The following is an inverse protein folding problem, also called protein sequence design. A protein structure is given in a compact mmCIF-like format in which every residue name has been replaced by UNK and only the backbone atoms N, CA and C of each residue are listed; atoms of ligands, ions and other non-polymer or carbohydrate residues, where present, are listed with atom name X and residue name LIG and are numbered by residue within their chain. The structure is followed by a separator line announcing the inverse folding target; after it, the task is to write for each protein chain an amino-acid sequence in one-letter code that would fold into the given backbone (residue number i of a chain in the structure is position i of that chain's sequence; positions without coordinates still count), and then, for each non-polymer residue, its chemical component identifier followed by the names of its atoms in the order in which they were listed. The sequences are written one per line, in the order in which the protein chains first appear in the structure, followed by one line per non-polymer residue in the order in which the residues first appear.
data_IF_608965338359
#
_entry.id   IF_608965338359
#
_cell.length_a   1.000
_cell.length_b   1.000
_cell.length_c   1.000
_cell.angle_alpha   90.00
_cell.angle_beta   90.00
_cell.angle_gamma   90.00
#
_symmetry.space_group_name_H-M   'P 1'
#
loop_
_entity.id
_entity.type
_entity.pdbx_description
1 polymer ?
#
# COMPACT_ATOMS: atom_id res chain seq x y z
N UNK A 1 7.42 -26.06 44.60
CA UNK A 1 6.40 -25.71 43.27
C UNK A 1 6.75 -24.26 42.98
N UNK A 2 7.04 -23.80 42.10
CA UNK A 2 7.16 -21.72 41.56
C UNK A 2 6.25 -21.20 40.41
N UNK A 3 5.45 -20.62 41.06
CA UNK A 3 4.30 -20.61 39.60
C UNK A 3 4.84 -19.67 38.20
N UNK A 4 4.64 -20.18 37.29
CA UNK A 4 5.02 -20.18 35.86
C UNK A 4 4.26 -18.22 36.36
N UNK A 5 4.70 -17.39 35.95
CA UNK A 5 4.66 -16.21 36.21
C UNK A 5 3.71 -16.07 34.19
N UNK A 6 2.97 -15.96 33.85
CA UNK A 6 1.66 -15.04 32.94
C UNK A 6 2.07 -14.04 32.66
N UNK A 7 3.42 -13.78 31.67
CA UNK A 7 3.40 -12.20 30.96
C UNK A 7 2.30 -12.22 29.81
N UNK A 8 0.94 -11.63 30.56
CA UNK A 8 0.52 -10.78 29.36
C UNK A 8 0.63 -9.56 28.09
N UNK A 9 1.60 -10.30 27.10
CA UNK A 9 1.23 -9.22 26.38
C UNK A 9 0.17 -8.53 25.89
N UNK A 10 0.40 -7.13 26.16
CA UNK A 10 -0.71 -6.48 25.66
C UNK A 10 -0.40 -5.85 23.96
N UNK A 11 -1.04 -6.78 23.34
CA UNK A 11 -0.73 -5.79 21.86
C UNK A 11 -1.42 -4.72 21.77
N UNK A 12 -0.92 -3.63 22.10
CA UNK A 12 -1.54 -1.82 21.62
C UNK A 12 -1.70 -2.31 19.74
N UNK A 13 -2.65 -2.45 19.85
CA UNK A 13 -3.56 -2.52 18.66
C UNK A 13 -3.58 -1.42 18.01
N UNK A 14 -2.68 -0.39 17.55
CA UNK A 14 -2.42 0.62 17.13
C UNK A 14 -3.26 0.77 15.99
N UNK A 15 -4.73 1.04 15.73
CA UNK A 15 -5.72 0.89 14.62
C UNK A 15 -5.36 1.93 13.93
N UNK A 16 -4.47 1.50 13.03
CA UNK A 16 -4.05 2.85 11.82
C UNK A 16 -5.59 2.39 10.82
N UNK A 17 -5.67 3.69 11.07
CA UNK A 17 -7.16 3.66 9.76
C UNK A 17 -5.97 3.18 8.39
N UNK A 18 -6.79 2.03 8.27
CA UNK A 18 -6.30 1.99 6.71
C UNK A 18 -7.06 3.40 5.70
N UNK A 19 -6.12 3.45 5.24
CA UNK A 19 -6.08 5.42 4.42
C UNK A 19 -5.80 4.09 3.07
N UNK A 20 -7.40 4.41 2.29
CA UNK A 20 -7.68 3.71 1.38
C UNK A 20 -7.62 5.19 0.12
N UNK A 21 -7.55 4.79 -1.22
CA UNK A 21 -6.97 5.47 -1.87
C UNK A 21 -7.55 5.61 -3.20
N UNK A 22 -8.36 6.30 -4.10
CA UNK A 22 -8.68 5.40 -5.39
C UNK A 22 -7.54 6.28 -6.87
N UNK A 23 -6.43 6.85 -5.97
CA UNK A 23 -5.00 7.27 -6.58
C UNK A 23 -4.02 6.63 -6.02
N UNK A 24 -3.15 6.17 -6.52
CA UNK A 24 -1.37 6.34 -5.61
C UNK A 24 -0.35 6.15 -6.62
N UNK A 25 1.02 6.76 -6.68
CA UNK A 25 1.95 6.91 -7.28
C UNK A 25 3.49 6.81 -6.73
N UNK A 26 4.40 5.93 -6.98
CA UNK A 26 5.28 6.06 -6.38
C UNK A 26 6.09 7.35 -6.69
N UNK A 27 6.97 8.03 -5.62
CA UNK A 27 8.13 9.21 -6.08
C UNK A 27 8.98 9.40 -5.97
N UNK A 28 9.68 9.57 -6.40
CA UNK A 28 11.31 10.29 -6.02
C UNK A 28 11.64 11.92 -6.09
N UNK A 29 11.48 12.01 -4.50
CA UNK A 29 11.97 13.78 -4.47
C UNK A 29 10.83 14.44 -4.97
N UNK A 30 9.18 13.71 -4.94
CA UNK A 30 8.41 14.61 -5.41
C UNK A 30 8.15 14.50 -6.65
N UNK A 31 8.37 13.70 -7.66
CA UNK A 31 8.57 13.38 -8.99
C UNK A 31 7.70 11.77 -9.14
N UNK A 32 6.77 12.09 -10.04
CA UNK A 32 6.19 10.44 -9.71
C UNK A 32 7.54 9.83 -10.68
N UNK A 33 7.33 8.35 -10.00
CA UNK A 33 8.10 7.00 -10.91
C UNK A 33 7.16 6.51 -12.06
N UNK A 34 6.90 6.28 -12.81
CA UNK A 34 5.88 5.73 -13.92
C UNK A 34 5.83 4.38 -13.89
N UNK A 35 7.56 3.84 -14.33
CA UNK A 35 7.96 2.72 -14.67
C UNK A 35 7.42 1.71 -12.59
N UNK A 36 8.08 2.67 -11.43
CA UNK A 36 8.04 1.93 -10.51
C UNK A 36 6.31 1.58 -10.05
N UNK A 37 5.76 2.27 -10.61
CA UNK A 37 3.98 2.96 -10.21
C UNK A 37 3.30 1.47 -11.00
N UNK A 38 3.63 1.73 -12.20
CA UNK A 38 2.84 0.60 -12.72
C UNK A 38 3.63 -1.00 -12.31
N UNK A 39 4.78 -1.20 -12.19
CA UNK A 39 5.45 -2.82 -11.42
C UNK A 39 4.62 -2.77 -10.00
N UNK A 40 4.77 -1.33 -8.89
CA UNK A 40 4.13 -2.01 -7.61
C UNK A 40 2.18 -1.75 -8.36
N UNK A 41 1.47 -1.27 -9.24
CA UNK A 41 0.42 -1.44 -9.65
C UNK A 41 0.04 -2.86 -9.80
N UNK A 42 0.89 -3.76 -10.57
CA UNK A 42 1.04 -4.97 -11.16
C UNK A 42 0.64 -6.18 -9.82
N UNK A 43 2.25 -5.30 -9.36
CA UNK A 43 1.90 -6.12 -8.22
C UNK A 43 0.60 -5.71 -6.96
N UNK A 44 -0.18 -5.29 -6.75
CA UNK A 44 -0.94 -4.84 -6.41
C UNK A 44 -2.05 -5.35 -6.79
N UNK A 45 -1.88 -5.69 -7.87
CA UNK A 45 -3.33 -6.79 -8.89
C UNK A 45 -2.93 -8.47 -8.50
N UNK A 46 -2.18 -8.74 -8.69
CA UNK A 46 -1.81 -10.19 -8.78
C UNK A 46 -1.58 -10.69 -7.26
N UNK A 47 -2.24 -11.90 -7.60
CA UNK A 47 -2.79 -12.62 -6.51
C UNK A 47 -1.55 -12.98 -4.92
N UNK A 48 -0.53 -12.03 -4.37
CA UNK A 48 0.41 -12.51 -3.86
C UNK A 48 0.32 -11.82 -2.41
N UNK A 49 -0.13 -10.96 -2.71
CA UNK A 49 -0.80 -10.13 -1.01
C UNK A 49 -1.99 -10.77 -0.20
N UNK A 50 -1.58 -11.82 0.69
CA UNK A 50 -1.87 -12.14 1.63
C UNK A 50 -2.04 -11.44 3.50
N UNK A 51 -2.59 -10.42 3.03
CA UNK A 51 -2.60 -9.21 4.21
C UNK A 51 -3.86 -9.26 4.68
N UNK A 52 -4.42 -10.21 5.83
CA UNK A 52 -5.99 -10.31 6.28
C UNK A 52 -6.68 -9.77 5.89
N UNK A 53 -8.11 -10.97 5.65
CA UNK A 53 -8.87 -11.21 5.04
C UNK A 53 -10.36 -9.87 4.96
N UNK A 54 -9.74 -8.77 5.41
CA UNK A 54 -10.65 -7.66 5.98
C UNK A 54 -10.31 -6.42 5.00
N UNK A 55 -8.95 -6.72 4.30
CA UNK A 55 -8.36 -5.45 3.78
C UNK A 55 -7.75 -5.86 2.83
N UNK A 56 -7.13 -5.10 1.49
CA UNK A 56 -5.99 -5.31 0.89
C UNK A 56 -6.17 -6.18 -0.38
N UNK A 57 -6.89 -6.63 -1.19
CA UNK A 57 -7.04 -7.33 -2.39
C UNK A 57 -7.52 -6.19 -3.05
N UNK A 58 -6.81 -5.75 -3.99
CA UNK A 58 -7.51 -4.65 -5.38
C UNK A 58 -7.18 -5.40 -6.61
N UNK A 59 -7.83 -6.42 -6.84
CA UNK A 59 -8.22 -7.17 -8.84
C UNK A 59 -8.31 -5.71 -9.22
N UNK A 60 -9.24 -4.80 -8.81
CA UNK A 60 -9.46 -3.53 -9.25
C UNK A 60 -8.30 -2.66 -10.12
N UNK A 61 -7.35 -2.41 -9.41
CA UNK A 61 -6.06 -1.76 -9.84
C UNK A 61 -5.60 -1.44 -11.36
N UNK A 62 -5.82 -0.64 -11.77
CA UNK A 62 -5.07 -0.40 -13.37
C UNK A 62 -4.36 0.53 -13.07
N UNK A 63 -3.55 0.42 -13.89
CA UNK A 63 -2.01 1.21 -14.14
C UNK A 63 -2.53 2.54 -15.08
N UNK A 64 -2.61 3.94 -14.78
CA UNK A 64 -2.87 5.04 -15.69
C UNK A 64 -1.68 5.66 -16.29
N UNK A 65 -1.85 5.42 -17.90
CA UNK A 65 -0.45 6.22 -18.52
C UNK A 65 -0.44 7.47 -18.53
N UNK A 66 -1.52 8.16 -18.41
CA UNK A 66 -1.63 9.29 -18.90
C UNK A 66 -1.12 10.72 -17.75
N UNK A 67 -0.32 11.47 -17.57
CA UNK A 67 -0.54 12.39 -16.36
C UNK A 67 -1.72 12.67 -15.71
N UNK A 68 -1.51 12.60 -14.37
CA UNK A 68 -0.42 12.32 -13.50
C UNK A 68 -0.45 10.25 -13.80
N UNK A 69 0.87 9.83 -13.81
CA UNK A 69 0.40 8.03 -14.21
C UNK A 69 0.25 7.72 -12.53
N UNK A 70 -0.19 6.56 -12.46
CA UNK A 70 -0.76 6.56 -11.20
C UNK A 70 -1.22 5.45 -11.58
N UNK A 71 -1.46 4.50 -10.09
CA UNK A 71 -2.20 2.73 -9.71
C UNK A 71 -3.71 3.79 -9.50
N UNK A 72 -4.43 3.08 -10.13
CA UNK A 72 -5.88 3.74 -10.30
C UNK A 72 -6.97 2.57 -9.59
N UNK A 73 -7.85 2.60 -8.64
CA UNK A 73 -9.01 1.38 -8.02
C UNK A 73 -10.10 2.37 -7.77
N UNK A 74 -10.61 2.12 -8.90
CA UNK A 74 -12.87 3.08 -8.86
C UNK A 74 -13.09 2.53 -7.14
N UNK A 75 -12.61 1.18 -6.34
CA UNK A 75 -13.38 1.17 -5.29
C UNK A 75 -12.55 2.01 -3.93
N UNK A 76 -11.68 2.31 -4.58
CA UNK A 76 -10.50 2.96 -3.22
C UNK A 76 -10.29 1.69 -2.35
N UNK A 77 -9.56 0.94 -2.90
CA UNK A 77 -8.79 -0.35 -2.31
C UNK A 77 -7.43 0.06 -2.19
N UNK A 78 -7.03 1.00 -2.65
CA UNK A 78 -5.41 0.99 -2.40
C UNK A 78 -5.26 1.55 -1.19
N UNK A 79 -4.59 0.63 -0.19
CA UNK A 79 -4.15 1.05 1.27
C UNK A 79 -3.10 1.90 0.98
N UNK A 80 -2.56 3.38 1.26
CA UNK A 80 -1.53 4.19 1.37
C UNK A 80 -0.31 3.41 2.04
N UNK A 81 -0.53 2.65 3.03
CA UNK A 81 1.07 2.42 3.85
C UNK A 81 1.15 1.31 3.39
N UNK A 82 0.72 0.39 2.53
CA UNK A 82 1.25 -0.89 1.84
C UNK A 82 1.59 -0.33 0.48
N UNK A 83 1.34 0.56 -0.09
CA UNK A 83 1.61 1.32 -1.43
C UNK A 83 2.88 2.14 -0.90
N UNK A 84 2.85 2.90 -0.21
CA UNK A 84 4.14 3.14 0.02
C UNK A 84 5.50 2.11 0.51
N UNK A 85 5.31 1.19 1.12
CA UNK A 85 6.11 0.30 1.60
C UNK A 85 6.47 -0.56 0.42
N UNK A 86 5.97 -0.68 -0.74
CA UNK A 86 5.83 -1.33 -1.90
C UNK A 86 6.92 -0.40 -2.70
N UNK A 87 6.01 0.82 -2.78
CA UNK A 87 7.51 2.04 -3.38
C UNK A 87 8.53 2.41 -2.86
N UNK A 88 8.98 1.82 -1.60
CA UNK A 88 10.19 2.02 -0.99
C UNK A 88 10.65 0.47 -0.99
N UNK A 89 10.62 -0.73 -1.03
CA UNK A 89 10.76 -2.09 -1.59
C UNK A 89 11.52 -1.44 -2.85
N UNK A 90 10.86 -1.47 -3.72
CA UNK A 90 11.00 -1.16 -5.23
C UNK A 90 12.26 -0.18 -5.87
N UNK A 91 12.40 1.13 -4.71
CA UNK A 91 13.83 1.43 -4.98
C UNK A 91 13.18 2.65 -5.24
N UNK A 92 11.94 3.22 -4.52
CA UNK A 92 11.47 5.08 -4.44
C UNK A 92 11.60 5.15 -2.90
N UNK A 93 11.74 6.69 -2.91
CA UNK A 93 11.69 7.60 -1.45
C UNK A 93 10.40 7.31 -1.03
N UNK A 94 9.41 7.89 -1.49
CA UNK A 94 8.02 7.89 -0.96
C UNK A 94 7.16 7.77 -2.51
N UNK A 95 5.57 7.79 -1.63
CA UNK A 95 4.37 8.01 -3.10
C UNK A 95 3.49 8.85 -2.20
N UNK A 96 2.22 8.99 -3.30
CA UNK A 96 1.66 10.07 -3.05
C UNK A 96 0.33 9.96 -3.45
N UNK A 97 -1.25 10.42 -2.44
CA UNK A 97 -2.36 10.53 -3.19
C UNK A 97 -2.45 11.47 -3.88
N UNK A 98 -3.04 11.07 -4.70
CA UNK A 98 -3.71 11.86 -5.69
C UNK A 98 -2.18 12.93 -6.24
N UNK A 99 -1.39 12.37 -7.43
CA UNK A 99 -0.50 12.90 -7.98
C UNK A 99 -0.94 14.21 -8.91
N UNK A 100 -0.19 15.03 -8.81
CA UNK A 100 -0.78 16.23 -9.97
C UNK A 100 0.11 16.32 -10.74
#
# INVERSE_FOLDING_TARGET
MKSPTLLAVAFLAIGVASEYHTKAACTNNGVTDKVLTEKVCTFYKTDGFKWNEKDDHCPDCSYSIGPPAACTSPHQRLAGNQFKQLCVQNGTQDWTRDPK
#
